data_IF_939598909112
#
_entry.id   IF_939598909112
#
_cell.length_a   1.000
_cell.length_b   1.000
_cell.length_c   1.000
_cell.angle_alpha   90.00
_cell.angle_beta   90.00
_cell.angle_gamma   90.00
#
_symmetry.space_group_name_H-M   'P 1'
#
loop_
_entity.id
_entity.type
_entity.pdbx_description
1 polymer ?
#
# COMPACT_ATOMS: atom_id res chain seq x y z
N UNK A 1 -4.33 -8.19 -15.83
CA UNK A 1 -4.69 -7.37 -14.67
C UNK A 1 -4.13 -8.08 -13.24
N UNK A 2 -3.57 -7.48 -12.07
CA UNK A 2 -3.47 -7.89 -10.86
C UNK A 2 -4.52 -8.58 -10.26
N UNK A 3 -5.22 -9.05 -9.28
CA UNK A 3 -6.29 -9.15 -8.80
C UNK A 3 -5.96 -9.21 -7.40
N UNK A 4 -4.54 -9.21 -6.97
CA UNK A 4 -4.35 -8.81 -5.58
C UNK A 4 -3.07 -8.08 -5.20
N UNK A 5 -2.88 -7.57 -4.12
CA UNK A 5 -1.40 -6.65 -4.02
C UNK A 5 -1.28 -6.89 -2.35
N UNK A 6 -0.18 -6.53 -1.97
CA UNK A 6 0.41 -6.60 -0.25
C UNK A 6 0.79 -4.99 -0.25
N UNK A 7 0.93 -4.24 0.58
CA UNK A 7 1.23 -3.32 1.17
C UNK A 7 2.26 -3.27 2.03
N UNK A 8 3.42 -3.13 2.79
CA UNK A 8 4.11 -3.57 3.87
C UNK A 8 4.95 -2.11 4.06
N UNK A 9 4.29 -1.07 5.50
CA UNK A 9 5.18 -0.18 5.59
C UNK A 9 5.16 1.01 4.21
N UNK A 10 4.45 0.99 3.38
CA UNK A 10 4.29 2.28 2.45
C UNK A 10 4.02 3.28 2.46
N UNK A 11 4.60 3.93 1.34
CA UNK A 11 4.71 5.53 1.56
C UNK A 11 3.06 6.26 0.44
N UNK A 12 3.07 7.40 1.52
CA UNK A 12 1.66 8.35 0.26
C UNK A 12 2.06 8.55 -0.73
N UNK A 13 2.99 8.20 -1.20
CA UNK A 13 3.80 8.54 -2.87
C UNK A 13 5.24 8.38 -2.89
N UNK A 14 5.31 8.68 -3.95
CA UNK A 14 7.32 8.38 -4.70
C UNK A 14 7.76 9.71 -3.78
N UNK A 15 9.00 9.01 -3.40
CA UNK A 15 9.50 10.23 -2.44
C UNK A 15 11.08 9.97 -3.14
N UNK A 16 12.31 10.24 -3.46
CA UNK A 16 13.52 10.08 -3.94
C UNK A 16 14.00 11.47 -3.10
N UNK A 17 13.54 12.61 -2.12
CA UNK A 17 13.92 13.81 -1.59
C UNK A 17 13.74 14.93 -2.27
N UNK A 18 13.96 16.14 -2.08
CA UNK A 18 13.66 17.20 -2.70
C UNK A 18 13.62 17.43 -3.72
N UNK A 19 14.13 16.55 -4.79
CA UNK A 19 14.30 16.71 -6.23
C UNK A 19 13.12 15.80 -7.05
N UNK A 20 12.47 15.03 -6.31
CA UNK A 20 11.62 13.56 -6.61
C UNK A 20 10.79 14.51 -7.77
N UNK A 21 10.19 15.40 -7.49
CA UNK A 21 9.24 15.96 -8.94
C UNK A 21 10.13 16.11 -10.07
N UNK A 22 11.47 16.94 -10.30
CA UNK A 22 12.41 16.98 -11.02
C UNK A 22 12.80 15.69 -11.85
N UNK A 23 13.67 14.34 -10.58
CA UNK A 23 14.19 13.36 -11.17
C UNK A 23 13.26 12.59 -11.82
N UNK A 24 12.23 12.38 -11.14
CA UNK A 24 11.04 11.27 -11.40
C UNK A 24 9.95 11.77 -12.44
N UNK A 25 9.59 12.95 -12.61
CA UNK A 25 8.60 13.36 -13.36
C UNK A 25 9.12 14.45 -14.28
N UNK A 26 9.78 14.84 -14.39
CA UNK A 26 10.32 15.50 -15.28
C UNK A 26 10.28 17.29 -14.76
N UNK A 27 10.18 17.06 -13.59
CA UNK A 27 9.51 18.68 -13.15
C UNK A 27 7.73 19.28 -13.12
N UNK A 28 7.08 18.07 -13.64
CA UNK A 28 5.68 18.43 -13.75
C UNK A 28 5.39 17.70 -12.34
N UNK A 29 4.33 18.86 -11.51
CA UNK A 29 3.77 18.87 -10.50
C UNK A 29 2.58 17.89 -10.71
N UNK A 30 1.91 17.86 -12.24
CA UNK A 30 0.57 17.55 -12.41
C UNK A 30 1.06 15.99 -12.61
N UNK A 31 1.67 15.41 -12.89
CA UNK A 31 2.34 14.01 -13.18
C UNK A 31 2.59 12.99 -11.51
N UNK A 32 3.62 14.20 -11.12
CA UNK A 32 3.95 13.92 -9.57
C UNK A 32 2.53 13.22 -9.17
N UNK A 33 1.19 14.39 -8.93
CA UNK A 33 0.17 14.68 -8.00
C UNK A 33 -0.16 13.10 -8.84
N UNK A 34 -0.42 13.03 -10.25
CA UNK A 34 -1.13 11.85 -10.48
C UNK A 34 -0.94 10.42 -10.04
N UNK A 35 0.56 10.50 -9.73
CA UNK A 35 0.75 8.93 -9.50
C UNK A 35 0.53 8.72 -7.78
N UNK A 36 0.32 9.46 -7.26
CA UNK A 36 -0.05 9.76 -6.11
C UNK A 36 -1.05 8.36 -5.66
N UNK A 37 -0.54 7.56 -5.23
CA UNK A 37 -1.54 6.03 -4.90
C UNK A 37 -2.84 6.27 -4.72
N UNK A 38 -3.29 7.40 -3.67
CA UNK A 38 -4.71 7.56 -3.96
C UNK A 38 -5.53 8.19 -5.13
N UNK A 39 -4.64 9.17 -5.84
CA UNK A 39 -5.29 9.38 -7.06
C UNK A 39 -5.13 8.55 -8.11
N UNK A 40 -4.27 7.76 -8.10
CA UNK A 40 -4.32 6.63 -8.87
C UNK A 40 -5.69 5.61 -9.27
N UNK A 41 -5.84 5.04 -7.51
CA UNK A 41 -6.86 4.52 -6.94
C UNK A 41 -8.19 5.27 -7.32
N UNK A 42 -8.48 6.51 -6.93
CA UNK A 42 -9.62 7.26 -7.60
C UNK A 42 -9.88 7.51 -9.10
N UNK A 43 -8.75 7.47 -9.78
CA UNK A 43 -8.81 7.88 -11.17
C UNK A 43 -9.18 6.23 -12.07
N UNK A 44 -9.52 5.34 -11.29
CA UNK A 44 -9.32 4.06 -11.55
C UNK A 44 -10.65 3.15 -11.50
N UNK A 45 -11.37 3.61 -10.25
CA UNK A 45 -12.47 3.31 -9.49
C UNK A 45 -13.60 3.13 -10.59
N UNK A 46 -14.36 1.92 -9.93
CA UNK A 46 -14.36 1.43 -9.10
C UNK A 46 -13.12 -0.33 -9.13
N UNK A 47 -12.59 -0.72 -8.04
CA UNK A 47 -11.90 -1.74 -8.14
C UNK A 47 -12.47 -3.39 -7.80
N UNK A 48 -13.93 -3.52 -8.42
CA UNK A 48 -14.22 -4.48 -7.91
C UNK A 48 -14.22 -5.75 -7.78
N UNK A 49 -12.64 -5.94 -8.44
CA UNK A 49 -12.25 -7.37 -8.36
C UNK A 49 -10.90 -7.31 -7.76
N UNK A 50 -10.51 -6.25 -6.97
CA UNK A 50 -9.11 -6.31 -6.48
C UNK A 50 -8.86 -6.51 -5.04
N UNK A 51 -8.07 -7.36 -4.50
CA UNK A 51 -7.85 -7.67 -2.76
C UNK A 51 -6.21 -7.18 -2.65
N UNK A 52 -6.63 -6.60 -1.15
CA UNK A 52 -5.32 -5.84 -0.68
C UNK A 52 -5.14 -6.00 0.61
N UNK A 53 -3.77 -6.44 1.01
CA UNK A 53 -3.29 -5.89 2.35
C UNK A 53 -2.49 -4.99 2.47
N UNK A 54 -3.05 -4.11 3.78
CA UNK A 54 -1.94 -2.73 4.04
C UNK A 54 -1.26 -3.56 5.12
N UNK A 55 -0.30 -3.24 5.56
CA UNK A 55 0.49 -4.13 6.89
C UNK A 55 1.83 -3.05 7.29
N UNK A 56 1.60 -2.56 8.28
CA UNK A 56 3.06 -1.58 9.52
C UNK A 56 2.93 -1.90 10.98
N UNK A 57 4.04 -1.47 11.08
CA UNK A 57 4.59 -2.10 12.07
C UNK A 57 3.91 -1.24 13.38
N UNK A 58 3.58 -1.72 14.68
CA UNK A 58 2.90 -0.57 15.63
C UNK A 58 3.26 0.56 16.17
N UNK A 59 5.06 0.38 16.00
CA UNK A 59 5.97 1.14 16.53
C UNK A 59 6.19 2.09 15.28
N UNK A 60 5.63 2.03 14.24
CA UNK A 60 6.34 2.64 12.77
C UNK A 60 5.66 3.97 13.08
N UNK A 61 5.89 4.93 13.63
CA UNK A 61 5.20 6.13 14.16
C UNK A 61 5.75 6.80 12.76
N UNK A 62 6.20 6.63 12.05
CA UNK A 62 7.02 7.68 10.36
C UNK A 62 5.56 7.17 9.19
N UNK A 63 5.82 6.20 9.52
CA UNK A 63 4.99 5.46 8.10
C UNK A 63 3.58 4.98 8.63
N UNK A 64 3.25 4.57 9.41
CA UNK A 64 1.95 4.12 9.71
C UNK A 64 0.43 4.95 9.45
N UNK A 65 0.76 6.42 9.70
CA UNK A 65 0.01 7.29 9.65
C UNK A 65 -0.79 7.58 7.75
N UNK A 66 0.57 7.44 6.99
CA UNK A 66 0.56 7.44 5.67
C UNK A 66 0.15 5.70 5.26
N UNK A 67 0.31 4.35 5.68
CA UNK A 67 -0.51 3.19 5.45
C UNK A 67 -1.88 3.42 5.79
N UNK A 68 -2.34 3.58 6.64
CA UNK A 68 -3.35 4.04 6.96
C UNK A 68 -4.40 4.80 6.31
N UNK A 69 -3.79 5.99 6.39
CA UNK A 69 -4.29 6.39 4.89
C UNK A 69 -4.82 5.95 3.38
N UNK A 70 -3.81 5.22 3.02
CA UNK A 70 -3.29 4.55 1.59
C UNK A 70 -4.57 3.74 1.62
N UNK A 71 -4.92 2.85 2.76
CA UNK A 71 -5.64 1.82 2.97
C UNK A 71 -7.38 2.34 2.65
N UNK A 72 -7.42 3.69 3.35
CA UNK A 72 -8.77 4.07 4.06
C UNK A 72 -9.14 4.47 2.00
N UNK A 73 -8.12 4.77 0.99
CA UNK A 73 -8.28 5.99 -0.03
C UNK A 73 -8.53 4.42 -1.05
N UNK A 74 -8.15 3.32 -0.68
CA UNK A 74 -7.92 2.07 -1.38
C UNK A 74 -9.81 1.38 -1.51
N UNK A 75 -9.69 1.21 0.08
CA UNK A 75 -11.30 1.23 0.35
C UNK A 75 -12.25 2.07 -0.31
N UNK A 76 -11.70 3.38 -0.44
CA UNK A 76 -13.21 4.24 -0.66
C UNK A 76 -13.14 3.59 -2.54
N UNK A 77 -12.09 3.05 -3.01
CA UNK A 77 -12.11 3.09 -4.19
C UNK A 77 -12.69 1.90 -5.13
N UNK A 78 -12.99 1.45 -3.37
CA UNK A 78 -13.66 -0.23 -3.82
C UNK A 78 -12.94 -1.50 -3.55
N UNK A 79 -11.65 -1.08 -3.64
CA UNK A 79 -10.49 -2.59 -3.51
C UNK A 79 -11.07 -2.96 -2.24
N UNK A 80 -11.15 -4.79 -1.54
CA UNK A 80 -11.29 -5.00 -1.15
C UNK A 80 -10.37 -4.92 0.21
N UNK A 81 -10.17 -4.30 0.93
CA UNK A 81 -8.77 -4.22 1.73
C UNK A 81 -9.01 -4.54 2.92
N UNK A 82 -7.80 -4.58 3.91
CA UNK A 82 -7.87 -4.83 5.25
C UNK A 82 -6.16 -4.11 6.08
N UNK A 83 -6.27 -3.66 6.82
CA UNK A 83 -4.74 -3.06 7.29
C UNK A 83 -4.79 -4.16 8.60
N UNK A 84 -3.30 -4.49 8.69
CA UNK A 84 -2.74 -5.57 9.55
C UNK A 84 -1.80 -4.44 10.58
N UNK A 85 -1.75 -4.39 12.06
CA UNK A 85 -0.49 -3.79 12.42
C UNK A 85 0.54 -5.05 12.99
N UNK A 86 1.67 -5.03 12.62
CA UNK A 86 2.61 -5.63 13.30
C UNK A 86 3.08 -5.61 14.90
N UNK A 87 3.05 -6.22 15.74
CA UNK A 87 3.21 -5.89 17.03
C UNK A 87 4.47 -5.66 17.35
N UNK A 88 4.89 -4.60 17.96
CA UNK A 88 6.28 -4.40 18.56
C UNK A 88 7.49 -4.29 17.47
N UNK A 89 6.68 -3.72 16.69
CA UNK A 89 7.83 -3.68 15.32
C UNK A 89 7.99 -2.44 14.70
N UNK A 90 8.76 -2.17 14.23
CA UNK A 90 8.82 -0.70 13.35
C UNK A 90 8.87 -0.40 11.98
N UNK A 91 9.90 -0.15 11.20
CA UNK A 91 9.89 0.19 10.20
C UNK A 91 11.13 -0.54 9.72
N UNK A 92 11.06 -1.77 9.95
CA UNK A 92 12.38 -2.61 10.05
C UNK A 92 11.46 -3.87 9.46
N UNK A 93 12.25 -5.37 9.18
CA UNK A 93 12.68 -6.57 8.72
C UNK A 93 11.75 -7.45 9.84
N UNK A 94 11.58 -6.97 11.14
CA UNK A 94 10.11 -7.78 11.99
C UNK A 94 9.04 -7.40 10.98
N UNK A 95 8.50 -6.43 10.92
CA UNK A 95 7.60 -5.98 10.43
C UNK A 95 7.05 -6.56 9.08
N UNK A 96 8.18 -6.87 8.31
CA UNK A 96 8.34 -7.54 6.68
C UNK A 96 8.23 -9.09 7.14
N UNK A 97 8.28 -9.65 8.02
CA UNK A 97 8.32 -11.31 8.09
C UNK A 97 6.76 -11.38 8.57
N UNK A 98 6.71 -10.81 9.52
CA UNK A 98 5.20 -10.63 10.13
C UNK A 98 4.36 -10.25 9.54
N UNK A 99 4.14 -9.25 8.66
CA UNK A 99 2.89 -8.77 7.49
C UNK A 99 3.55 -9.50 6.46
N UNK A 100 4.25 -10.45 6.00
CA UNK A 100 3.95 -11.98 4.73
C UNK A 100 3.44 -12.97 5.36
N UNK A 101 3.92 -13.09 6.77
CA UNK A 101 3.19 -14.65 6.98
C UNK A 101 1.61 -13.98 7.23
N UNK A 102 1.18 -13.01 7.71
CA UNK A 102 -0.21 -12.69 7.56
C UNK A 102 -0.90 -12.73 6.25
N UNK A 103 -0.35 -12.19 5.25
CA UNK A 103 -1.08 -11.67 3.79
C UNK A 103 -0.75 -13.47 3.12
N UNK A 104 0.38 -13.82 3.58
CA UNK A 104 0.28 -15.33 2.94
C UNK A 104 -1.11 -16.05 3.12
N UNK A 105 -2.04 -16.31 3.77
CA UNK A 105 -3.07 -17.16 3.77
C UNK A 105 -3.90 -16.84 2.91
N UNK A 106 -4.44 -15.16 2.90
CA UNK A 106 -5.76 -14.48 2.01
C UNK A 106 -4.85 -14.49 0.70
N UNK A 107 -3.62 -14.27 0.32
CA UNK A 107 -3.37 -14.26 -0.90
C UNK A 107 -2.99 -15.97 -1.60
N UNK A 108 -2.85 -17.14 -0.83
CA UNK A 108 -2.89 -17.86 -1.05
C UNK A 108 -3.93 -19.09 -1.83
N UNK A 109 -5.35 -18.47 -0.61
CA UNK A 109 -6.42 -18.42 -1.55
C UNK A 109 -6.78 -17.90 -2.71
N UNK A 110 -6.99 -16.80 -2.74
CA UNK A 110 -7.52 -15.75 -3.84
C UNK A 110 -6.40 -16.39 -4.96
N UNK A 111 -5.25 -16.95 -5.02
CA UNK A 111 -4.16 -17.37 -6.18
C UNK A 111 -4.37 -18.67 -6.51
N UNK A 112 -5.22 -19.27 -5.75
CA UNK A 112 -5.36 -20.92 -5.86
C UNK A 112 -4.29 -21.99 -5.28
N UNK A 113 -3.63 -21.38 -4.65
CA UNK A 113 -2.36 -22.43 -4.13
C UNK A 113 -2.89 -22.72 -2.69
N UNK A 114 -3.85 -22.47 -1.80
CA UNK A 114 -4.61 -23.53 -0.36
C UNK A 114 -5.67 -23.55 -1.25
N UNK A 115 -6.46 -24.12 -0.58
CA UNK A 115 -7.84 -24.62 -0.36
C UNK A 115 -8.39 -23.62 0.76
#
# INVERSE_FOLDING_TARGET
>A
MYGSFVDISGEIGPWAGPKTIDVAFGGSHDRYAASIPSAVMASRAPYADTQAVFCVGEEDSGYRPGVEQVEAAAVAAGIDARLSIAPGSSHDWGTVKWCTADALPTLGQRLGLTR
#
